data_IF_063578717638
#
_entry.id   IF_063578717638
#
_cell.length_a   1.000
_cell.length_b   1.000
_cell.length_c   1.000
_cell.angle_alpha   90.00
_cell.angle_beta   90.00
_cell.angle_gamma   90.00
#
_symmetry.space_group_name_H-M   'P 1'
#
loop_
_entity.id
_entity.type
_entity.pdbx_description
1 polymer ?
#
# COMPACT_ATOMS: atom_id res chain seq x y z
N UNK A 1 0.24 23.18 19.56
CA UNK A 1 -0.05 21.78 18.83
C UNK A 1 1.23 21.07 17.92
N UNK A 2 0.85 19.94 17.50
CA UNK A 2 2.63 19.42 17.00
C UNK A 2 1.73 19.81 15.16
N UNK A 3 2.76 20.39 14.47
CA UNK A 3 2.33 20.40 12.77
C UNK A 3 1.76 19.25 12.32
N UNK A 4 2.45 18.28 12.35
CA UNK A 4 2.17 16.55 12.23
C UNK A 4 1.27 15.63 12.82
N UNK A 5 0.99 15.95 14.10
CA UNK A 5 -0.51 15.62 14.31
C UNK A 5 -1.80 16.50 13.90
N UNK A 6 -1.23 17.88 13.77
CA UNK A 6 -3.13 18.41 13.18
C UNK A 6 -3.27 17.77 11.62
N UNK A 7 -2.09 17.66 11.07
CA UNK A 7 -2.09 17.50 9.64
C UNK A 7 -2.80 15.54 9.96
N UNK A 8 -2.50 14.88 10.32
CA UNK A 8 -3.03 13.30 10.78
C UNK A 8 -4.75 13.76 10.94
N UNK A 9 -5.07 14.34 11.95
CA UNK A 9 -6.14 14.95 12.66
C UNK A 9 -7.28 15.50 11.40
N UNK A 10 -6.69 15.60 10.25
CA UNK A 10 -7.41 15.85 9.30
C UNK A 10 -8.13 14.26 8.30
N UNK A 11 -7.22 13.13 8.68
CA UNK A 11 -7.95 11.77 8.27
C UNK A 11 -8.61 10.82 9.27
N UNK A 12 -10.46 11.64 8.57
CA UNK A 12 -11.00 10.49 9.41
C UNK A 12 -10.56 9.02 10.71
N UNK A 13 -9.49 8.33 9.74
CA UNK A 13 -9.32 7.13 10.28
C UNK A 13 -8.17 7.51 11.85
N UNK A 14 -7.96 8.88 11.85
CA UNK A 14 -7.25 9.39 13.20
C UNK A 14 -8.62 9.24 14.58
N UNK A 15 -9.56 9.59 14.25
CA UNK A 15 -10.60 10.23 14.44
C UNK A 15 -11.34 8.92 15.27
N UNK A 16 -11.21 7.96 14.30
CA UNK A 16 -12.24 6.64 14.71
C UNK A 16 -10.96 5.74 15.30
N UNK A 17 -9.88 5.55 15.19
CA UNK A 17 -8.61 4.75 15.64
C UNK A 17 -8.42 4.84 16.69
N UNK A 18 -7.97 6.30 17.18
CA UNK A 18 -7.24 6.50 18.35
C UNK A 18 -8.43 7.75 19.38
N UNK A 19 -9.24 6.99 20.33
CA UNK A 19 -9.73 7.79 21.35
C UNK A 19 -8.64 8.05 22.55
N UNK A 20 -8.63 6.72 23.44
CA UNK A 20 -7.67 7.17 24.56
C UNK A 20 -7.15 5.68 24.68
N UNK A 21 -5.67 5.39 24.43
CA UNK A 21 -5.27 4.41 24.89
C UNK A 21 -4.67 4.07 25.78
N UNK A 22 -4.39 3.49 26.40
CA UNK A 22 -4.45 3.10 28.29
C UNK A 22 -3.28 2.26 27.98
N UNK A 23 -2.30 2.14 26.81
CA UNK A 23 -1.24 1.13 27.45
C UNK A 23 -1.29 -0.27 27.39
N UNK A 24 -2.29 -0.87 27.17
CA UNK A 24 -2.51 -2.06 27.92
C UNK A 24 -1.41 -3.07 26.76
N UNK A 25 -0.95 -3.21 25.39
CA UNK A 25 -0.48 -3.97 25.04
C UNK A 25 -1.63 -4.73 23.89
N UNK A 26 -2.84 -5.59 24.72
CA UNK A 26 -3.56 -6.23 23.80
C UNK A 26 -3.50 -6.51 22.46
N UNK A 27 -3.11 -5.20 21.78
CA UNK A 27 -2.98 -4.94 19.88
C UNK A 27 -2.13 -5.71 19.51
N UNK A 28 -0.92 -5.23 20.36
CA UNK A 28 0.93 -6.10 19.98
C UNK A 28 0.35 -7.70 19.91
N UNK A 29 -0.44 -8.18 21.57
CA UNK A 29 -0.17 -9.39 21.59
C UNK A 29 -1.08 -10.21 20.91
N UNK A 30 -2.11 -9.51 19.77
CA UNK A 30 -2.80 -10.39 18.83
C UNK A 30 -2.55 -10.02 17.64
N UNK A 31 -1.33 -9.17 17.25
CA UNK A 31 -0.80 -8.40 15.92
C UNK A 31 0.38 -9.53 15.48
N UNK A 32 -0.38 -10.36 14.08
CA UNK A 32 0.36 -11.32 13.38
C UNK A 32 1.89 -10.67 13.22
N UNK A 33 1.64 -9.63 12.45
CA UNK A 33 2.50 -8.79 12.09
C UNK A 33 4.24 -8.69 13.47
N UNK A 34 3.59 -8.58 14.74
CA UNK A 34 4.33 -8.71 15.58
C UNK A 34 5.28 -10.10 16.15
N UNK A 35 5.12 -11.26 15.66
CA UNK A 35 5.39 -12.81 15.54
C UNK A 35 6.80 -12.24 14.69
N UNK A 36 6.53 -11.81 13.31
CA UNK A 36 7.86 -11.50 12.35
C UNK A 36 8.43 -10.49 12.38
N UNK A 37 7.98 -9.47 12.99
CA UNK A 37 8.96 -7.93 12.98
C UNK A 37 9.37 -7.43 13.93
N UNK A 38 9.89 -6.82 14.52
CA UNK A 38 10.05 -5.92 15.54
C UNK A 38 9.50 -4.81 15.33
N UNK A 39 7.56 -5.36 15.63
CA UNK A 39 6.87 -4.49 15.65
C UNK A 39 5.54 -4.51 16.82
N UNK A 40 5.32 -3.19 17.06
CA UNK A 40 4.88 -3.15 18.62
C UNK A 40 3.45 -1.75 18.30
N UNK A 41 2.00 -1.76 17.74
CA UNK A 41 1.47 -0.85 17.26
C UNK A 41 0.67 -0.55 18.47
N UNK A 42 0.84 -1.07 19.51
CA UNK A 42 0.44 -0.32 20.98
C UNK A 42 1.74 0.94 21.02
N UNK A 43 2.75 1.12 20.31
CA UNK A 43 4.01 2.12 20.71
C UNK A 43 3.70 3.05 19.56
N UNK A 44 3.04 2.49 18.68
CA UNK A 44 2.83 3.48 17.33
C UNK A 44 1.79 4.81 17.81
N UNK A 45 0.28 4.06 18.11
CA UNK A 45 -0.11 4.76 18.91
C UNK A 45 -0.12 6.05 20.13
N UNK A 46 0.87 5.12 21.14
CA UNK A 46 1.47 5.93 22.27
C UNK A 46 2.11 7.06 21.54
N UNK A 47 2.99 6.50 20.41
CA UNK A 47 3.83 7.84 19.97
C UNK A 47 2.88 9.19 19.00
N UNK A 48 1.85 8.56 18.67
CA UNK A 48 0.86 9.76 18.27
C UNK A 48 -0.03 10.66 19.19
N UNK A 49 -0.30 9.70 20.05
CA UNK A 49 -1.07 9.93 21.81
C UNK A 49 -0.12 11.03 22.01
N UNK A 50 0.92 11.23 22.02
CA UNK A 50 1.73 12.69 22.75
C UNK A 50 1.62 13.26 22.02
N UNK A 51 1.14 13.55 20.64
CA UNK A 51 1.36 14.79 19.94
C UNK A 51 2.89 15.41 19.75
N UNK A 52 4.04 14.40 20.02
CA UNK A 52 5.32 15.16 19.89
C UNK A 52 5.80 15.24 18.57
N UNK A 53 6.09 16.42 17.26
CA UNK A 53 6.36 16.10 15.75
C UNK A 53 7.49 15.26 15.84
N UNK A 54 8.48 15.47 16.44
CA UNK A 54 9.77 14.76 16.27
C UNK A 54 9.81 12.93 16.42
N UNK A 55 9.06 12.89 17.17
CA UNK A 55 8.26 11.14 17.24
C UNK A 55 7.50 10.98 15.70
N UNK A 56 6.43 11.79 15.87
CA UNK A 56 5.52 11.35 15.03
C UNK A 56 6.53 11.74 13.33
N UNK A 57 7.23 12.43 13.18
CA UNK A 57 7.90 12.24 11.73
C UNK A 57 8.67 11.43 11.57
N UNK A 58 9.75 10.67 12.95
CA UNK A 58 10.19 9.84 13.02
C UNK A 58 9.59 8.36 12.48
N UNK A 59 8.51 8.19 13.14
CA UNK A 59 7.19 7.24 12.93
C UNK A 59 7.21 7.48 10.78
N UNK A 60 6.97 8.56 10.98
CA UNK A 60 6.06 8.52 8.85
C UNK A 60 7.86 8.58 8.23
N UNK A 61 8.71 8.27 8.52
CA UNK A 61 10.44 7.99 7.62
C UNK A 61 10.43 6.31 8.33
N UNK A 62 9.75 5.78 8.47
CA UNK A 62 10.22 4.34 9.28
C UNK A 62 10.00 3.30 8.76
N UNK A 63 10.66 2.16 8.85
CA UNK A 63 9.59 0.92 8.19
C UNK A 63 8.53 0.57 8.91
N UNK A 64 8.64 1.12 9.99
CA UNK A 64 7.91 0.56 11.15
C UNK A 64 6.46 0.13 10.47
N UNK A 65 5.75 1.71 10.02
CA UNK A 65 4.28 1.58 10.14
C UNK A 65 4.28 0.91 8.70
N UNK A 66 4.95 0.53 7.83
CA UNK A 66 4.90 -0.81 6.76
C UNK A 66 4.59 -2.02 7.12
N UNK A 67 4.66 -2.57 8.36
CA UNK A 67 4.83 -3.62 8.79
C UNK A 67 2.83 -4.09 9.14
N UNK A 68 2.49 -3.16 9.03
CA UNK A 68 1.03 -3.78 9.20
C UNK A 68 0.21 -4.11 8.02
N UNK A 69 -0.55 -5.25 8.12
CA UNK A 69 -1.22 -6.14 7.39
C UNK A 69 -2.69 -5.88 6.96
N UNK A 70 -2.85 -4.57 7.89
CA UNK A 70 -4.51 -3.93 7.96
C UNK A 70 -5.29 -5.10 8.46
N UNK A 71 -5.08 -6.10 8.50
CA UNK A 71 -6.10 -7.18 9.06
C UNK A 71 -7.16 -6.85 9.90
N UNK A 72 -7.17 -5.78 10.61
CA UNK A 72 -8.08 -5.40 11.74
C UNK A 72 -7.97 -5.87 13.39
N UNK A 73 -7.38 -7.32 13.65
CA UNK A 73 -7.01 -7.48 14.55
C UNK A 73 -7.50 -7.38 15.51
N UNK A 74 -6.73 -6.33 16.00
CA UNK A 74 -6.61 -4.87 17.17
C UNK A 74 -7.96 -4.49 17.69
N UNK A 75 -8.51 -4.03 16.48
CA UNK A 75 -10.19 -3.76 16.20
C UNK A 75 -11.06 -4.10 17.82
N UNK A 76 -11.41 -5.37 17.32
CA UNK A 76 -12.22 -6.10 18.60
C UNK A 76 -12.00 -6.51 20.23
N UNK A 77 -10.72 -6.53 20.04
CA UNK A 77 -10.08 -6.59 21.39
C UNK A 77 -9.46 -5.50 22.11
N UNK A 78 -9.71 -4.26 21.39
CA UNK A 78 -9.05 -2.79 22.00
C UNK A 78 -9.98 -2.86 23.33
N UNK A 79 -9.63 -2.71 24.54
CA UNK A 79 -11.24 -2.55 25.60
C UNK A 79 -10.99 -0.68 25.49
N UNK A 80 -10.66 -0.13 24.82
CA UNK A 80 -10.72 1.40 25.07
C UNK A 80 -11.33 1.77 23.76
N UNK A 81 -12.08 0.64 22.75
CA UNK A 81 -12.17 1.12 21.32
C UNK A 81 -11.59 1.35 20.13
N UNK A 82 -10.02 1.62 20.89
CA UNK A 82 -9.15 2.06 19.71
C UNK A 82 -9.09 1.10 18.52
N UNK A 83 -8.64 1.76 17.02
CA UNK A 83 -8.32 0.59 15.86
C UNK A 83 -6.82 0.77 15.67
N UNK A 84 -5.83 0.55 16.07
CA UNK A 84 -3.81 0.73 15.83
C UNK A 84 -4.50 0.66 14.32
N UNK A 85 -4.86 -0.27 13.91
CA UNK A 85 -4.32 -0.12 12.37
C UNK A 85 -4.92 0.73 11.14
N UNK A 86 -6.37 1.77 11.90
CA UNK A 86 -5.89 2.68 11.35
C UNK A 86 -5.72 3.86 11.63
N UNK A 87 -4.40 4.11 12.69
CA UNK A 87 -4.23 5.35 12.70
C UNK A 87 -2.80 4.97 12.04
N UNK A 88 -1.96 3.58 12.09
CA UNK A 88 -1.12 3.31 11.00
C UNK A 88 -1.54 3.53 9.54
N UNK A 89 -2.81 3.41 9.19
CA UNK A 89 -3.29 3.88 7.85
C UNK A 89 -3.29 5.82 7.86
N UNK A 90 -3.69 6.03 8.70
CA UNK A 90 -3.40 7.74 8.54
C UNK A 90 -1.66 7.95 8.24
N UNK A 91 -1.12 7.22 8.62
CA UNK A 91 0.46 7.83 8.87
C UNK A 91 0.86 7.29 7.54
N UNK A 92 0.28 6.51 7.19
CA UNK A 92 0.92 5.98 5.92
C UNK A 92 0.44 7.23 4.47
N UNK A 93 -0.65 7.18 5.02
CA UNK A 93 -1.27 8.27 4.01
C UNK A 93 -0.45 9.73 3.98
N UNK A 94 -0.17 10.27 5.44
CA UNK A 94 0.96 11.33 5.49
C UNK A 94 2.00 11.39 4.86
N UNK A 95 2.12 10.05 5.37
CA UNK A 95 3.92 9.68 4.91
C UNK A 95 4.26 9.65 3.40
N UNK A 96 2.94 9.25 2.45
CA UNK A 96 2.94 9.41 1.04
C UNK A 96 2.64 10.94 0.76
N UNK A 97 1.75 11.92 1.12
CA UNK A 97 1.46 13.20 0.68
C UNK A 97 3.06 14.13 1.11
N UNK A 98 3.56 13.76 1.90
CA UNK A 98 4.89 14.65 2.59
C UNK A 98 6.20 13.72 2.01
N UNK A 99 6.24 12.87 1.06
CA UNK A 99 7.16 11.87 0.49
C UNK A 99 8.06 11.29 1.33
N UNK A 100 7.94 11.33 2.66
CA UNK A 100 8.45 10.32 3.53
C UNK A 100 8.81 8.80 3.18
N UNK A 101 8.21 8.34 2.99
CA UNK A 101 7.86 7.24 2.08
C UNK A 101 8.75 6.58 1.87
N UNK A 102 9.20 7.56 0.86
CA UNK A 102 10.93 7.19 -0.09
C UNK A 102 11.85 7.05 1.07
N UNK A 103 11.68 7.01 2.34
CA UNK A 103 13.25 6.86 3.16
C UNK A 103 13.31 5.77 3.81
N UNK A 104 12.07 4.99 3.69
CA UNK A 104 12.00 3.64 4.02
C UNK A 104 12.34 2.51 2.84
N UNK A 105 12.81 1.71 2.98
CA UNK A 105 12.76 0.45 2.11
C UNK A 105 11.35 -0.22 1.57
N UNK A 106 10.72 -0.61 2.66
CA UNK A 106 8.74 -1.11 2.13
C UNK A 106 8.03 0.29 1.76
N UNK A 107 9.00 1.51 2.35
CA UNK A 107 7.67 3.05 1.61
C UNK A 107 7.85 2.93 0.05
N UNK A 108 8.92 2.75 -0.07
CA UNK A 108 10.03 3.08 -1.78
C UNK A 108 8.93 1.98 -2.70
N UNK A 109 8.68 0.49 -1.59
CA UNK A 109 7.65 -0.67 -2.84
C UNK A 109 6.34 0.57 -2.75
N UNK A 110 5.72 1.40 -2.38
CA UNK A 110 4.19 1.86 -2.65
C UNK A 110 4.42 2.11 -4.35
N UNK A 111 5.55 2.84 -4.76
CA UNK A 111 5.62 3.17 -6.55
C UNK A 111 4.85 1.41 -7.04
N UNK A 112 5.62 0.46 -6.97
CA UNK A 112 5.29 -0.90 -7.73
C UNK A 112 3.66 -1.40 -6.91
N UNK A 113 2.79 -1.03 -6.00
CA UNK A 113 2.02 -0.77 -5.62
C UNK A 113 0.84 -0.03 -6.35
N UNK A 114 1.01 1.57 -6.53
CA UNK A 114 0.38 2.08 -7.29
C UNK A 114 0.28 1.56 -8.96
N UNK A 115 1.55 1.34 -9.51
CA UNK A 115 1.69 0.91 -10.55
C UNK A 115 1.14 -0.84 -11.31
N UNK A 116 1.59 -1.43 -10.33
CA UNK A 116 1.00 -2.57 -10.53
C UNK A 116 -0.47 -2.89 -10.48
N UNK A 117 -0.90 -2.03 -8.99
CA UNK A 117 -2.04 -2.13 -9.03
C UNK A 117 -3.20 -0.83 -9.47
N UNK A 118 -2.67 0.18 -9.25
CA UNK A 118 -3.63 1.44 -9.71
C UNK A 118 -3.59 1.78 -10.41
N UNK A 119 -2.73 1.80 -11.37
CA UNK A 119 -2.70 1.85 -13.36
C UNK A 119 -3.47 0.43 -13.70
N UNK A 120 -3.37 -0.69 -13.33
CA UNK A 120 -4.14 -1.49 -13.86
C UNK A 120 -5.45 -1.25 -13.19
N UNK A 121 -6.13 -1.02 -12.48
CA UNK A 121 -7.29 -0.60 -12.30
C UNK A 121 -7.85 0.52 -13.20
N UNK A 122 -6.98 1.88 -13.53
CA UNK A 122 -7.71 2.79 -14.28
C UNK A 122 -7.40 2.28 -15.71
N UNK A 123 -6.67 1.32 -16.16
CA UNK A 123 -6.61 0.58 -17.48
C UNK A 123 -7.62 -0.40 -17.69
N UNK A 124 -7.95 -0.91 -16.73
CA UNK A 124 -8.69 -2.55 -16.99
C UNK A 124 -10.04 -2.44 -16.36
N UNK A 125 -10.06 -1.86 -14.91
CA UNK A 125 -11.16 -1.95 -14.15
C UNK A 125 -10.88 -3.15 -13.08
N UNK A 126 -10.03 -3.77 -13.17
CA UNK A 126 -9.57 -4.80 -12.23
C UNK A 126 -8.14 -4.43 -11.72
N UNK A 127 -8.33 -4.82 -10.38
CA UNK A 127 -6.85 -4.34 -9.23
C UNK A 127 -5.71 -5.66 -10.05
N UNK A 128 -5.82 -6.95 -10.35
CA UNK A 128 -4.44 -7.72 -11.09
C UNK A 128 -5.48 -8.54 -12.50
N UNK A 129 -4.61 -8.55 -12.91
CA UNK A 129 -4.83 -9.32 -13.92
C UNK A 129 -3.57 -9.98 -14.15
N UNK A 130 -3.82 -11.92 -14.95
CA UNK A 130 -2.31 -12.68 -15.34
C UNK A 130 -1.32 -11.82 -16.37
N UNK A 131 -1.73 -10.52 -16.73
CA UNK A 131 -0.90 -10.09 -17.86
C UNK A 131 0.24 -8.91 -16.98
N UNK A 132 -0.41 -8.59 -15.68
CA UNK A 132 0.58 -7.73 -15.25
C UNK A 132 1.35 -8.48 -13.77
N UNK A 133 0.94 -9.44 -13.55
CA UNK A 133 1.74 -10.22 -12.65
C UNK A 133 2.77 -10.69 -12.99
N UNK A 134 3.94 -10.28 -13.68
CA UNK A 134 5.03 -10.34 -14.34
C UNK A 134 5.57 -11.45 -13.84
N UNK A 135 6.82 -12.56 -13.80
CA UNK A 135 7.01 -13.46 -13.71
C UNK A 135 8.46 -12.92 -12.57
N UNK A 136 8.59 -11.89 -13.10
CA UNK A 136 10.48 -11.30 -12.85
C UNK A 136 10.00 -11.10 -11.48
N UNK A 137 8.69 -10.35 -10.92
CA UNK A 137 8.60 -9.70 -9.59
C UNK A 137 8.09 -10.76 -8.65
N UNK A 138 7.57 -12.41 -9.12
CA UNK A 138 7.26 -12.96 -8.47
C UNK A 138 7.63 -14.24 -8.43
N UNK A 139 9.46 -14.45 -8.31
CA UNK A 139 9.95 -15.52 -8.78
C UNK A 139 9.99 -16.53 -7.64
N UNK A 140 8.84 -16.37 -6.69
CA UNK A 140 8.30 -17.64 -5.32
C UNK A 140 7.51 -18.42 -6.10
N UNK A 141 6.65 -17.33 -7.27
CA UNK A 141 5.59 -18.64 -7.69
C UNK A 141 6.03 -19.40 -8.65
N UNK A 142 7.43 -19.53 -9.55
CA UNK A 142 8.17 -20.80 -9.86
C UNK A 142 8.11 -20.66 -11.16
N UNK A 143 8.25 -21.74 -11.99
CA UNK A 143 8.14 -22.18 -13.35
C UNK A 143 6.64 -22.73 -13.54
N UNK A 144 6.02 -22.69 -13.01
CA UNK A 144 4.57 -22.96 -13.13
C UNK A 144 3.90 -21.72 -13.78
N UNK A 145 4.11 -20.76 -12.47
CA UNK A 145 3.33 -19.28 -13.03
C UNK A 145 3.94 -18.65 -14.11
N UNK A 146 5.39 -18.76 -14.94
CA UNK A 146 5.89 -18.79 -16.00
C UNK A 146 5.66 -19.10 -17.03
N UNK A 147 4.82 -20.58 -17.15
CA UNK A 147 4.34 -20.82 -18.18
C UNK A 147 2.60 -20.29 -18.00
N UNK A 148 1.86 -20.16 -16.88
CA UNK A 148 0.33 -19.64 -16.81
C UNK A 148 0.72 -18.14 -17.44
N UNK A 149 1.58 -17.36 -16.72
CA UNK A 149 1.44 -16.15 -17.46
C UNK A 149 1.54 -15.88 -19.38
N UNK A 150 2.68 -16.81 -19.52
CA UNK A 150 2.79 -17.44 -20.89
C UNK A 150 1.96 -17.78 -22.09
N UNK A 151 0.90 -18.27 -21.12
CA UNK A 151 -0.60 -18.93 -21.67
C UNK A 151 -1.39 -18.48 -21.66
N UNK A 152 -2.00 -17.27 -20.87
CA UNK A 152 -2.53 -17.01 -20.03
C UNK A 152 -3.83 -17.06 -20.87
N UNK A 153 -4.05 -16.68 -22.32
CA UNK A 153 -5.02 -16.73 -23.14
C UNK A 153 -5.68 -18.61 -23.28
N UNK A 154 -5.04 -19.19 -23.20
CA UNK A 154 -5.63 -20.71 -23.62
C UNK A 154 -5.97 -20.86 -22.05
N UNK A 155 -5.62 -20.97 -20.72
CA UNK A 155 -5.51 -21.15 -19.52
C UNK A 155 -6.87 -20.25 -19.40
N UNK A 156 -7.14 -19.11 -19.29
CA UNK A 156 -8.18 -18.38 -18.73
C UNK A 156 -9.20 -18.06 -19.50
N UNK A 157 -8.98 -18.79 -21.08
CA UNK A 157 -10.12 -19.07 -22.38
C UNK A 157 -11.16 -20.67 -21.83
N UNK A 158 -10.65 -21.08 -20.66
CA UNK A 158 -11.34 -22.35 -19.98
C UNK A 158 -12.19 -22.30 -19.68
N UNK A 159 -12.26 -20.94 -18.76
CA UNK A 159 -12.82 -20.50 -17.50
C UNK A 159 -14.11 -19.31 -17.45
N UNK A 160 -13.68 -18.58 -19.14
CA UNK A 160 -14.31 -17.73 -19.88
C UNK A 160 -13.85 -17.45 -21.08
N UNK A 161 -15.32 -17.82 -21.93
CA UNK A 161 -15.28 -16.75 -23.54
C UNK A 161 -15.55 -16.05 -23.48
N UNK A 162 -15.00 -14.98 -22.56
CA UNK A 162 -14.72 -13.54 -22.75
C UNK A 162 -13.42 -12.58 -21.82
N UNK A 163 -12.15 -13.70 -21.84
CA UNK A 163 -11.30 -13.34 -20.89
C UNK A 163 -11.14 -11.68 -21.82
N UNK A 164 -10.66 -10.85 -21.47
CA UNK A 164 -9.79 -9.74 -21.83
C UNK A 164 -10.89 -9.62 -22.72
N UNK A 165 -12.34 -9.80 -23.45
CA UNK A 165 -13.10 -8.98 -24.35
C UNK A 165 -14.87 -8.83 -24.40
N UNK A 166 -15.51 -8.74 -24.81
CA UNK A 166 -16.70 -8.16 -24.38
C UNK A 166 -17.38 -9.38 -24.31
N UNK A 167 -18.50 -9.43 -23.39
CA UNK A 167 -19.15 -10.77 -22.88
C UNK A 167 -19.72 -10.99 -21.42
N UNK A 168 -20.45 -11.93 -21.20
CA UNK A 168 -20.41 -12.20 -19.75
C UNK A 168 -19.05 -13.30 -19.31
N UNK A 169 -18.59 -12.92 -17.57
CA UNK A 169 -17.74 -14.18 -17.86
C UNK A 169 -16.67 -13.34 -16.84
N UNK A 170 -15.99 -14.30 -15.98
CA UNK A 170 -14.53 -13.38 -15.29
C UNK A 170 -13.32 -12.72 -16.30
N UNK A 171 -12.70 -11.61 -15.90
CA UNK A 171 -12.54 -10.96 -16.37
C UNK A 171 -12.41 -10.31 -17.75
N UNK A 172 -13.56 -10.16 -17.97
CA UNK A 172 -14.20 -9.62 -19.19
C UNK A 172 -13.64 -7.75 -19.51
N UNK A 173 -13.32 -7.54 -20.63
CA UNK A 173 -13.62 -6.53 -20.99
C UNK A 173 -14.71 -5.50 -19.99
N UNK A 174 -14.12 -4.56 -19.12
CA UNK A 174 -15.04 -3.86 -18.70
C UNK A 174 -15.59 -2.68 -19.96
N UNK A 175 -16.95 -2.44 -19.58
CA UNK A 175 -17.33 -1.27 -20.90
C UNK A 175 -16.61 0.25 -20.84
N UNK A 176 -16.67 0.70 -21.62
CA UNK A 176 -16.01 2.00 -21.65
C UNK A 176 -16.24 2.95 -20.93
N UNK A 177 -17.84 2.72 -20.35
CA UNK A 177 -18.99 3.95 -19.42
C UNK A 177 -18.56 3.79 -18.35
N UNK A 178 -18.32 2.50 -17.72
CA UNK A 178 -17.68 2.04 -16.92
C UNK A 178 -16.63 2.06 -16.17
N UNK A 179 -15.99 2.12 -17.30
CA UNK A 179 -13.93 2.76 -17.21
C UNK A 179 -13.82 4.36 -16.86
N UNK A 180 -14.73 5.10 -17.82
CA UNK A 180 -14.79 6.29 -17.41
C UNK A 180 -15.42 6.94 -15.89
N UNK A 181 -16.80 6.14 -15.73
CA UNK A 181 -16.74 6.78 -14.00
C UNK A 181 -15.84 6.05 -13.06
N UNK A 182 -14.83 4.96 -13.68
CA UNK A 182 -13.93 4.68 -12.55
C UNK A 182 -12.57 5.94 -12.72
N UNK A 183 -12.70 6.20 -13.71
CA UNK A 183 -11.52 7.68 -14.28
C UNK A 183 -12.28 8.70 -13.02
N UNK A 184 -13.44 9.12 -13.56
CA UNK A 184 -14.11 9.93 -12.70
C UNK A 184 -13.86 10.32 -10.93
N UNK A 185 -14.15 8.84 -10.52
CA UNK A 185 -13.91 8.39 -8.89
C UNK A 185 -12.81 8.85 -8.50
N UNK A 186 -11.32 8.09 -9.49
CA UNK A 186 -10.15 8.72 -8.66
C UNK A 186 -9.97 10.28 -9.24
N UNK A 187 -10.58 10.84 -10.46
CA UNK A 187 -10.32 12.32 -10.16
C UNK A 187 -10.73 13.22 -8.80
N UNK A 188 -12.36 12.72 -9.03
CA UNK A 188 -12.87 14.03 -7.36
C UNK A 188 -12.63 13.74 -6.33
N UNK A 189 -12.38 11.95 -6.25
CA UNK A 189 -11.64 11.60 -4.42
C UNK A 189 -10.32 12.05 -4.30
N UNK A 190 -9.45 12.66 -5.55
CA UNK A 190 -7.96 12.91 -5.45
C UNK A 190 -6.98 11.99 -5.20
N UNK A 191 -7.51 10.29 -6.11
CA UNK A 191 -7.13 9.69 -6.09
C UNK A 191 -5.82 10.18 -6.99
N UNK A 192 -6.29 10.26 -8.27
CA UNK A 192 -4.87 10.66 -9.30
C UNK A 192 -4.30 11.58 -9.01
N UNK A 193 -4.25 13.00 -8.03
CA UNK A 193 -3.28 13.86 -7.77
C UNK A 193 -2.30 13.23 -6.45
N UNK A 194 -3.26 11.92 -5.42
CA UNK A 194 -2.13 11.44 -4.95
C UNK A 194 -1.27 10.48 -5.28
N UNK A 195 -1.86 9.72 -6.52
CA UNK A 195 -1.17 8.64 -7.50
C UNK A 195 0.36 9.67 -7.99
N UNK A 196 0.19 10.88 -8.44
CA UNK A 196 0.83 11.53 -8.81
C UNK A 196 1.91 12.04 -8.11
N UNK A 197 1.47 12.34 -6.54
CA UNK A 197 2.08 12.40 -6.07
C UNK A 197 3.30 11.88 -5.34
N UNK A 198 2.75 10.21 -5.45
CA UNK A 198 3.94 9.47 -5.59
C UNK A 198 4.66 8.95 -6.24
N UNK A 199 4.85 9.44 -7.89
CA UNK A 199 5.65 9.37 -9.13
C UNK A 199 6.55 10.17 -8.64
N UNK A 200 6.05 11.65 -8.12
CA UNK A 200 6.82 12.40 -8.12
C UNK A 200 7.65 12.65 -7.11
N UNK A 201 7.53 12.14 -5.80
CA UNK A 201 8.11 11.78 -4.70
C UNK A 201 9.57 11.00 -5.38
N UNK A 202 8.93 9.61 -5.94
CA UNK A 202 9.49 8.68 -6.03
C UNK A 202 10.95 8.44 -7.08
N UNK A 203 10.23 9.65 -8.23
CA UNK A 203 11.32 9.86 -9.29
C UNK A 203 12.62 10.55 -8.59
N UNK A 204 12.07 11.85 -7.82
CA UNK A 204 13.29 12.49 -7.01
C UNK A 204 14.19 11.63 -5.89
N UNK A 205 13.45 10.41 -5.38
CA UNK A 205 14.43 9.73 -4.77
C UNK A 205 15.35 8.69 -5.70
N UNK A 206 14.56 8.28 -6.46
CA UNK A 206 15.07 7.55 -7.62
C UNK A 206 16.91 8.10 -8.28
N UNK A 207 16.50 9.49 -8.49
CA UNK A 207 17.36 10.47 -9.14
C UNK A 207 18.29 10.26 -7.90
N UNK A 208 18.09 10.62 -6.30
CA UNK A 208 18.92 10.61 -5.57
C UNK A 208 20.20 9.27 -5.33
N UNK A 209 19.35 8.15 -5.63
CA UNK A 209 20.10 7.05 -5.54
C UNK A 209 20.89 6.55 -7.24
N UNK A 210 20.57 7.65 -7.96
CA UNK A 210 21.47 7.31 -8.48
C UNK A 210 20.89 6.41 -10.01
N UNK A 211 19.49 6.29 -10.24
CA UNK A 211 19.00 6.00 -11.30
C UNK A 211 18.32 6.94 -11.74
N UNK A 212 18.16 6.99 -13.41
CA UNK A 212 17.36 7.95 -14.29
C UNK A 212 15.65 7.98 -14.54
N UNK A 213 15.49 8.84 -12.68
CA UNK A 213 14.35 9.24 -12.53
C UNK A 213 13.05 7.04 -12.14
N UNK A 214 11.90 7.41 -11.56
CA UNK A 214 11.12 6.10 -10.94
C UNK A 214 10.73 5.59 -12.54
N UNK A 215 11.87 4.79 -13.11
CA UNK A 215 12.13 3.95 -13.73
C UNK A 215 11.68 2.67 -13.83
N UNK A 216 11.45 2.12 -15.03
CA UNK A 216 10.92 0.35 -14.68
C UNK A 216 12.26 -0.32 -13.87
N UNK A 217 13.07 0.03 -14.37
CA UNK A 217 14.43 -0.45 -13.37
C UNK A 217 14.40 -0.18 -12.08
N UNK A 218 14.56 1.19 -11.36
CA UNK A 218 14.49 1.52 -10.09
C UNK A 218 13.26 0.74 -9.38
N UNK A 219 11.55 0.56 -10.39
CA UNK A 219 11.17 0.14 -9.47
C UNK A 219 10.92 -1.46 -9.69
N UNK A 220 11.67 -2.26 -10.29
CA UNK A 220 12.27 -3.45 -10.03
C UNK A 220 12.82 -3.88 -8.76
N UNK A 221 14.04 -2.44 -8.75
CA UNK A 221 15.14 -2.94 -8.25
C UNK A 221 14.68 -2.63 -6.27
N UNK A 222 14.14 -1.51 -6.13
CA UNK A 222 12.78 -1.51 -5.09
C UNK A 222 12.28 -2.50 -4.67
N UNK A 223 11.50 -3.64 -5.41
CA UNK A 223 10.38 -4.19 -5.55
C UNK A 223 11.37 -5.53 -4.97
N UNK A 224 12.20 -5.90 -5.54
CA UNK A 224 13.09 -7.55 -5.81
C UNK A 224 14.11 -7.38 -4.64
N UNK A 225 14.80 -6.18 -4.73
CA UNK A 225 16.28 -6.19 -3.58
C UNK A 225 15.47 -5.96 -2.41
N UNK A 226 14.81 -6.72 -1.17
CA UNK A 226 14.76 -6.53 -0.31
C UNK A 226 15.85 -6.52 1.02
N UNK A 227 16.11 -5.99 1.73
CA UNK A 227 17.04 -6.33 2.83
C UNK A 227 16.41 -7.64 3.43
N UNK A 228 17.24 -8.32 3.96
CA UNK A 228 17.92 -9.62 4.22
C UNK A 228 16.81 -10.18 5.30
N UNK A 229 15.87 -9.09 5.85
CA UNK A 229 14.66 -9.65 7.39
C UNK A 229 13.78 -9.47 6.77
N UNK A 230 13.27 -9.18 5.65
CA UNK A 230 12.28 -10.06 5.20
C UNK A 230 11.44 -11.19 5.32
N UNK A 231 11.66 -12.21 5.72
CA UNK A 231 11.09 -13.77 5.91
C UNK A 231 11.91 -14.31 6.66
#
# INVERSE_FOLDING_TARGET
MGKYYDMLAEDVRLEEGLKACMNCGVCTAVCPAAEFYNYDPRQIVVIVQTRDDEEIERLLKSETIWYCGECMSCRPRCPRGNTPGYVIQALRTLSQKLGFFTESEKGRQQLALKRLIGDNILATGYCLTPRNIIPALHPEQGPVWEWIHSNDNDIYGLFSDCYLTEGAGALRKVDDESMEEIRRIFEVSGGKAFYDTIEQHSDRKAREMGYDGATTEYMMDTYTHNSENHY
#
